data_IF_620014430228
#
_entry.id   IF_620014430228
#
_cell.length_a   1.000
_cell.length_b   1.000
_cell.length_c   1.000
_cell.angle_alpha   90.00
_cell.angle_beta   90.00
_cell.angle_gamma   90.00
#
_symmetry.space_group_name_H-M   'P 1'
#
loop_
_entity.id
_entity.type
_entity.pdbx_description
1 polymer ?
2 polymer ?
3 polymer ?
4 polymer ?
5 non-polymer ?
6 water ?
#
# COMPACT_ATOMS: atom_id res chain seq x y z
N UNK A 1 -6.79 -18.74 -2.17
CA UNK A 1 -5.92 -17.53 -2.25
C UNK A 1 -4.74 -17.63 -1.28
N UNK A 2 -3.74 -16.78 -1.48
CA UNK A 2 -2.73 -16.58 -0.46
C UNK A 2 -3.34 -15.94 0.77
N UNK A 3 -2.89 -16.35 1.95
CA UNK A 3 -3.24 -15.71 3.21
C UNK A 3 -1.97 -15.22 3.89
N UNK A 4 -2.08 -14.07 4.56
CA UNK A 4 -0.92 -13.36 5.11
C UNK A 4 -0.98 -13.38 6.63
N UNK A 5 0.08 -13.83 7.25
CA UNK A 5 0.08 -14.19 8.65
C UNK A 5 1.21 -13.53 9.42
N UNK A 6 0.95 -13.37 10.71
CA UNK A 6 1.96 -13.15 11.74
C UNK A 6 1.93 -14.35 12.69
N UNK A 7 3.04 -15.10 12.75
CA UNK A 7 3.18 -16.22 13.68
C UNK A 7 3.95 -15.70 14.88
N UNK A 8 3.31 -15.73 16.05
CA UNK A 8 3.77 -14.95 17.19
C UNK A 8 3.96 -15.87 18.39
N UNK A 9 5.12 -15.72 19.02
CA UNK A 9 5.48 -16.43 20.23
C UNK A 9 6.36 -15.49 21.04
N UNK A 10 5.98 -15.23 22.30
CA UNK A 10 6.78 -14.38 23.19
C UNK A 10 7.02 -13.05 22.49
N UNK A 11 8.26 -12.67 22.17
CA UNK A 11 8.61 -11.44 21.49
C UNK A 11 9.15 -11.71 20.08
N UNK A 12 8.74 -12.85 19.51
CA UNK A 12 9.07 -13.23 18.14
C UNK A 12 7.81 -13.11 17.28
N UNK A 13 7.94 -12.47 16.12
CA UNK A 13 6.85 -12.37 15.16
C UNK A 13 7.40 -12.68 13.78
N UNK A 14 6.94 -13.77 13.18
CA UNK A 14 7.26 -14.14 11.82
C UNK A 14 6.17 -13.60 10.89
N UNK A 15 6.56 -12.79 9.90
CA UNK A 15 5.70 -12.45 8.79
C UNK A 15 5.88 -13.47 7.68
N UNK A 16 4.79 -14.10 7.25
CA UNK A 16 4.87 -15.07 6.17
C UNK A 16 3.48 -15.23 5.57
N UNK A 17 3.42 -15.96 4.47
CA UNK A 17 2.15 -16.23 3.79
C UNK A 17 2.10 -17.70 3.40
N UNK A 18 0.90 -18.15 3.06
CA UNK A 18 0.63 -19.54 2.72
C UNK A 18 -0.70 -19.58 1.99
N UNK A 19 -1.01 -20.72 1.41
CA UNK A 19 -2.28 -20.88 0.70
C UNK A 19 -3.39 -21.25 1.67
N UNK A 20 -4.60 -20.74 1.40
CA UNK A 20 -5.77 -21.20 2.13
C UNK A 20 -5.87 -22.73 2.10
N UNK A 21 -5.45 -23.34 1.00
CA UNK A 21 -5.58 -24.78 0.81
C UNK A 21 -4.47 -25.56 1.48
N UNK A 22 -3.45 -24.90 2.02
CA UNK A 22 -2.40 -25.61 2.72
C UNK A 22 -2.85 -25.93 4.15
N UNK A 23 -2.13 -26.84 4.78
CA UNK A 23 -2.53 -27.37 6.07
C UNK A 23 -1.73 -26.72 7.21
N UNK A 24 -2.27 -26.87 8.42
CA UNK A 24 -1.56 -26.50 9.64
C UNK A 24 -0.20 -27.17 9.70
N UNK A 25 -0.14 -28.45 9.33
CA UNK A 25 1.15 -29.14 9.36
C UNK A 25 2.14 -28.47 8.43
N UNK A 26 1.71 -28.13 7.21
CA UNK A 26 2.59 -27.47 6.27
C UNK A 26 3.12 -26.14 6.83
N UNK A 27 2.29 -25.44 7.61
CA UNK A 27 2.72 -24.19 8.22
C UNK A 27 3.76 -24.46 9.31
N UNK A 28 3.61 -25.56 10.05
CA UNK A 28 4.64 -25.95 10.99
C UNK A 28 5.95 -26.22 10.27
N UNK A 29 5.88 -26.78 9.05
CA UNK A 29 7.10 -27.00 8.28
C UNK A 29 7.76 -25.67 7.90
N UNK A 30 6.95 -24.67 7.53
CA UNK A 30 7.53 -23.33 7.31
C UNK A 30 8.25 -22.84 8.57
N UNK A 31 7.57 -22.95 9.71
CA UNK A 31 8.17 -22.50 10.97
C UNK A 31 9.46 -23.26 11.23
N UNK A 32 9.46 -24.57 10.93
CA UNK A 32 10.66 -25.38 11.15
C UNK A 32 11.83 -24.83 10.34
N UNK A 33 11.59 -24.49 9.08
CA UNK A 33 12.65 -23.92 8.28
C UNK A 33 13.19 -22.61 8.84
N UNK A 34 12.33 -21.82 9.49
CA UNK A 34 12.79 -20.51 9.97
C UNK A 34 13.47 -20.63 11.32
N UNK A 35 12.86 -21.34 12.27
CA UNK A 35 13.28 -21.36 13.67
C UNK A 35 13.92 -22.68 14.10
N UNK A 36 14.02 -23.65 13.19
CA UNK A 36 14.80 -24.85 13.43
C UNK A 36 14.25 -25.69 14.58
N UNK A 37 12.91 -25.78 14.66
CA UNK A 37 12.25 -26.67 15.59
C UNK A 37 11.28 -27.53 14.79
N UNK A 38 11.28 -28.86 14.97
CA UNK A 38 10.43 -29.72 14.14
C UNK A 38 8.97 -29.56 14.49
N UNK A 39 8.06 -29.96 13.58
CA UNK A 39 6.62 -29.80 13.86
C UNK A 39 6.15 -30.43 15.16
N UNK A 40 6.68 -31.60 15.51
CA UNK A 40 6.24 -32.25 16.75
C UNK A 40 6.64 -31.48 17.99
N UNK A 41 7.49 -30.44 17.88
CA UNK A 41 7.78 -29.56 19.00
C UNK A 41 7.00 -28.25 18.94
N UNK A 42 6.01 -28.17 18.05
CA UNK A 42 5.23 -26.95 17.88
C UNK A 42 3.74 -27.20 18.07
N UNK A 43 3.07 -26.22 18.69
CA UNK A 43 1.62 -26.08 18.63
C UNK A 43 1.26 -24.74 18.00
N UNK A 44 0.31 -24.75 17.07
CA UNK A 44 -0.22 -23.52 16.49
C UNK A 44 -1.63 -23.25 16.99
N UNK A 45 -1.96 -21.97 17.13
CA UNK A 45 -3.22 -21.55 17.71
C UNK A 45 -3.87 -20.46 16.86
N UNK A 46 -5.21 -20.49 16.77
CA UNK A 46 -5.99 -19.33 16.36
C UNK A 46 -6.71 -18.84 17.62
N UNK A 47 -6.33 -17.67 18.10
CA UNK A 47 -6.75 -17.19 19.43
C UNK A 47 -6.35 -18.29 20.42
N UNK A 48 -7.27 -18.80 21.24
CA UNK A 48 -6.94 -19.83 22.21
C UNK A 48 -7.24 -21.23 21.70
N UNK A 49 -7.60 -21.39 20.43
CA UNK A 49 -7.97 -22.69 19.88
C UNK A 49 -6.76 -23.37 19.24
N UNK A 50 -6.43 -24.56 19.74
CA UNK A 50 -5.33 -25.33 19.16
C UNK A 50 -5.71 -25.84 17.79
N UNK A 51 -4.79 -25.72 16.83
CA UNK A 51 -5.09 -26.07 15.44
C UNK A 51 -4.61 -27.49 15.13
N UNK A 52 -5.46 -28.27 14.49
CA UNK A 52 -5.13 -29.63 14.13
C UNK A 52 -4.34 -29.69 12.83
N UNK A 53 -3.32 -30.55 12.82
CA UNK A 53 -2.38 -30.60 11.69
C UNK A 53 -3.09 -30.85 10.36
N UNK A 54 -4.22 -31.54 10.37
CA UNK A 54 -4.87 -31.94 9.14
C UNK A 54 -5.80 -30.92 8.52
N UNK A 55 -6.11 -29.84 9.24
CA UNK A 55 -7.07 -28.86 8.76
C UNK A 55 -6.38 -27.91 7.78
N UNK A 56 -7.13 -27.44 6.80
CA UNK A 56 -6.60 -26.37 5.95
C UNK A 56 -6.69 -25.05 6.70
N UNK A 57 -5.80 -24.12 6.34
CA UNK A 57 -5.86 -22.78 6.92
C UNK A 57 -7.19 -22.11 6.61
N UNK A 58 -7.73 -22.34 5.42
CA UNK A 58 -9.03 -21.81 5.08
C UNK A 58 -10.12 -22.24 6.05
N UNK A 59 -10.16 -23.54 6.35
CA UNK A 59 -11.18 -24.08 7.25
C UNK A 59 -11.10 -23.39 8.63
N UNK A 61 -10.21 -20.46 9.32
CA UNK A 61 -10.61 -19.06 9.29
C UNK A 61 -9.56 -18.08 8.83
N UNK A 62 -8.48 -18.58 8.25
CA UNK A 62 -7.50 -17.73 7.58
C UNK A 62 -7.89 -17.63 6.11
N UNK A 63 -8.44 -16.49 5.74
CA UNK A 63 -8.99 -16.29 4.42
C UNK A 63 -8.51 -14.96 3.86
N UNK A 64 -8.84 -14.72 2.58
CA UNK A 64 -8.49 -13.48 1.90
C UNK A 64 -9.07 -12.26 2.58
N UNK A 65 -10.11 -12.44 3.39
CA UNK A 65 -10.80 -11.37 4.09
C UNK A 65 -10.22 -11.08 5.46
N UNK A 66 -9.76 -12.12 6.14
CA UNK A 66 -9.28 -12.00 7.50
C UNK A 66 -7.76 -11.95 7.57
N UNK A 67 -7.06 -12.31 6.49
CA UNK A 67 -5.61 -12.47 6.53
C UNK A 67 -5.02 -11.77 5.29
N UNK A 68 -5.03 -10.46 5.31
CA UNK A 68 -4.64 -9.58 4.23
C UNK A 68 -3.20 -9.09 4.40
N UNK A 69 -2.54 -8.78 3.28
CA UNK A 69 -1.14 -8.34 3.39
C UNK A 69 -0.96 -7.15 4.32
N UNK A 70 -1.85 -6.16 4.20
CA UNK A 70 -1.77 -4.94 5.01
C UNK A 70 -2.37 -5.14 6.38
N UNK A 71 -2.98 -6.30 6.66
CA UNK A 71 -3.62 -6.56 7.95
C UNK A 71 -3.61 -8.07 8.18
N UNK A 72 -2.45 -8.63 8.46
CA UNK A 72 -2.35 -10.10 8.53
C UNK A 72 -2.99 -10.66 9.79
N UNK A 73 -3.38 -11.93 9.69
CA UNK A 73 -3.97 -12.64 10.80
C UNK A 73 -2.88 -13.20 11.69
N UNK A 74 -3.16 -13.32 12.98
CA UNK A 74 -2.18 -13.80 13.94
C UNK A 74 -2.39 -15.28 14.20
N UNK A 75 -1.28 -16.01 14.18
CA UNK A 75 -1.21 -17.42 14.55
C UNK A 75 -0.31 -17.52 15.77
N UNK A 76 -0.85 -18.06 16.87
CA UNK A 76 -0.03 -18.25 18.05
C UNK A 76 0.82 -19.50 17.94
N UNK A 77 2.01 -19.43 18.53
CA UNK A 77 2.96 -20.54 18.51
C UNK A 77 3.48 -20.81 19.90
N UNK A 78 3.43 -22.08 20.30
CA UNK A 78 4.00 -22.56 21.56
C UNK A 78 4.96 -23.70 21.26
N UNK A 79 6.10 -23.71 21.96
CA UNK A 79 7.12 -24.74 21.77
C UNK A 79 7.08 -25.74 22.93
N UNK A 80 7.62 -26.93 22.67
CA UNK A 80 7.76 -27.98 23.68
C UNK A 80 9.18 -27.89 24.25
N UNK A 81 9.29 -27.54 25.53
CA UNK A 81 10.54 -27.61 26.26
C UNK A 81 10.62 -28.99 26.92
N UNK A 82 11.62 -29.79 26.52
CA UNK A 82 11.83 -31.09 27.14
C UNK A 82 10.67 -32.01 26.79
N UNK A 83 9.85 -32.37 27.77
CA UNK A 83 8.74 -33.28 27.52
C UNK A 83 7.40 -32.58 27.62
N UNK A 84 7.40 -31.26 27.78
CA UNK A 84 6.19 -30.53 28.13
C UNK A 84 6.04 -29.28 27.27
N UNK A 85 4.84 -29.05 26.76
CA UNK A 85 4.58 -27.83 26.02
C UNK A 85 4.43 -26.65 26.99
N UNK A 86 5.08 -25.55 26.65
CA UNK A 86 4.81 -24.28 27.33
C UNK A 86 3.37 -23.86 27.05
N UNK A 87 2.84 -23.02 27.94
CA UNK A 87 1.58 -22.35 27.63
C UNK A 87 1.81 -21.30 26.54
N UNK A 88 0.80 -21.09 25.71
CA UNK A 88 0.85 -20.04 24.70
C UNK A 88 1.03 -18.68 25.37
N UNK A 90 2.10 -14.61 24.12
CA UNK A 90 2.43 -13.62 23.10
C UNK A 90 2.57 -12.27 23.83
N UNK A 91 3.76 -11.67 23.79
CA UNK A 91 3.93 -10.36 24.43
C UNK A 91 3.33 -9.26 23.54
N UNK A 92 2.58 -8.33 24.11
CA UNK A 92 2.03 -7.24 23.29
C UNK A 92 3.12 -6.32 22.75
N UNK A 93 2.82 -5.74 21.60
CA UNK A 93 3.58 -4.62 21.07
C UNK A 93 3.47 -3.42 22.00
N UNK A 94 4.31 -2.42 21.76
CA UNK A 94 4.32 -1.22 22.57
C UNK A 94 3.02 -0.42 22.40
N UNK A 95 2.80 0.52 23.35
CA UNK A 95 1.58 1.33 23.42
C UNK A 95 1.75 2.61 22.61
N UNK A 96 0.80 2.94 21.72
CA UNK A 96 0.92 4.19 20.97
C UNK A 96 0.66 5.38 21.84
N UNK A 97 1.27 6.53 21.54
CA UNK A 97 1.04 7.74 22.34
C UNK A 97 -0.29 8.40 22.03
N UNK A 98 -0.71 9.26 22.95
CA UNK A 98 -1.83 10.16 22.71
C UNK A 98 -1.55 11.04 21.48
N UNK A 99 -2.61 11.33 20.74
CA UNK A 99 -2.55 12.25 19.63
C UNK A 99 -2.21 13.64 20.16
N UNK A 100 -1.28 14.37 19.52
CA UNK A 100 -1.08 15.77 19.90
C UNK A 100 -2.35 16.58 19.67
N UNK A 101 -2.47 17.69 20.38
CA UNK A 101 -3.68 18.49 20.30
C UNK A 101 -3.93 18.98 18.88
N UNK A 102 -2.87 19.36 18.16
CA UNK A 102 -3.03 19.85 16.79
C UNK A 102 -3.48 18.76 15.82
N UNK A 103 -3.45 17.50 16.24
CA UNK A 103 -3.98 16.41 15.42
C UNK A 103 -5.38 16.01 15.84
N UNK A 104 -5.94 16.65 16.85
CA UNK A 104 -7.25 16.31 17.38
C UNK A 104 -8.34 17.12 16.70
N UNK B 1 9.54 -17.02 -0.34
CA UNK B 1 10.03 -17.30 0.98
C UNK B 1 11.54 -17.46 0.94
N UNK B 2 12.02 -18.64 1.34
CA UNK B 2 13.43 -18.93 1.28
C UNK B 2 14.22 -18.26 2.38
N UNK B 3 14.84 -17.12 2.07
CA UNK B 3 15.69 -16.43 3.05
C UNK B 3 14.90 -15.37 3.80
N UNK B 4 15.09 -15.37 5.12
CA UNK B 4 14.44 -14.46 6.04
C UNK B 4 15.51 -13.63 6.71
N UNK B 5 15.11 -12.47 7.24
CA UNK B 5 16.01 -11.62 8.01
C UNK B 5 15.29 -11.19 9.28
N UNK B 6 16.06 -10.69 10.25
CA UNK B 6 15.53 -10.32 11.55
C UNK B 6 15.66 -8.81 11.77
N UNK B 7 14.56 -8.17 12.11
CA UNK B 7 14.52 -6.74 12.42
C UNK B 7 14.06 -6.57 13.86
N UNK B 8 14.86 -5.87 14.67
CA UNK B 8 14.63 -5.80 16.12
C UNK B 8 14.22 -4.39 16.47
N UNK B 9 13.08 -4.26 17.16
CA UNK B 9 12.58 -2.95 17.52
C UNK B 9 13.29 -2.42 18.77
N UNK B 10 13.03 -1.14 19.08
CA UNK B 10 13.70 -0.51 20.21
C UNK B 10 13.34 -1.19 21.53
N UNK B 11 12.11 -1.71 21.64
CA UNK B 11 11.70 -2.45 22.83
C UNK B 11 11.99 -3.95 22.73
N UNK B 12 12.81 -4.36 21.78
CA UNK B 12 13.31 -5.72 21.76
C UNK B 12 12.40 -6.77 21.14
N UNK B 13 11.34 -6.38 20.44
CA UNK B 13 10.58 -7.36 19.67
C UNK B 13 11.36 -7.70 18.41
N UNK B 14 11.35 -8.99 18.04
CA UNK B 14 12.07 -9.48 16.88
C UNK B 14 11.06 -9.85 15.80
N UNK B 15 11.24 -9.26 14.63
CA UNK B 15 10.38 -9.46 13.47
C UNK B 15 11.18 -10.20 12.41
N UNK B 16 10.72 -11.38 12.04
CA UNK B 16 11.40 -12.23 11.07
C UNK B 16 10.60 -12.15 9.79
N UNK B 17 11.20 -11.56 8.76
CA UNK B 17 10.47 -11.28 7.54
C UNK B 17 11.29 -11.74 6.35
N UNK B 18 10.61 -12.01 5.23
CA UNK B 18 11.31 -12.43 4.02
C UNK B 18 12.30 -11.36 3.58
N UNK B 19 13.52 -11.80 3.24
CA UNK B 19 14.55 -10.87 2.79
C UNK B 19 14.06 -9.99 1.66
N UNK B 20 13.41 -10.61 0.67
CA UNK B 20 12.91 -9.87 -0.48
C UNK B 20 11.95 -8.77 -0.05
N UNK B 21 11.12 -9.04 0.95
CA UNK B 21 10.19 -8.01 1.41
C UNK B 21 10.92 -6.92 2.19
N UNK B 22 11.94 -7.30 2.97
CA UNK B 22 12.70 -6.30 3.72
C UNK B 22 13.44 -5.36 2.79
N UNK B 23 13.87 -5.85 1.63
CA UNK B 23 14.55 -4.98 0.67
C UNK B 23 13.66 -3.85 0.14
N UNK B 24 12.37 -3.87 0.44
CA UNK B 24 11.52 -2.72 0.15
C UNK B 24 12.09 -1.46 0.77
N UNK B 25 12.72 -1.60 1.95
CA UNK B 25 13.35 -0.49 2.64
C UNK B 25 14.76 -0.27 2.09
N UNK B 26 15.02 0.91 1.55
CA UNK B 26 16.37 1.20 1.07
C UNK B 26 17.42 1.16 2.17
N UNK B 27 17.05 1.57 3.37
CA UNK B 27 17.98 1.58 4.49
C UNK B 27 18.33 0.15 4.92
N UNK B 28 17.32 -0.73 5.02
CA UNK B 28 17.59 -2.11 5.36
C UNK B 28 18.41 -2.76 4.26
N UNK B 29 18.04 -2.54 2.98
CA UNK B 29 18.83 -3.07 1.88
C UNK B 29 20.30 -2.65 2.00
N UNK B 30 20.53 -1.41 2.42
CA UNK B 30 21.90 -0.92 2.55
C UNK B 30 22.63 -1.53 3.73
N UNK B 31 21.91 -2.06 4.73
CA UNK B 31 22.57 -2.62 5.91
C UNK B 31 22.67 -4.13 5.89
N UNK B 32 22.05 -4.79 4.93
CA UNK B 32 22.17 -6.22 4.82
C UNK B 32 23.31 -6.59 3.87
N UNK B 33 23.91 -7.73 4.14
CA UNK B 33 25.02 -8.25 3.33
C UNK B 33 24.48 -9.27 2.33
N UNK B 34 24.04 -8.78 1.17
CA UNK B 34 23.53 -9.63 0.12
C UNK B 34 24.60 -10.05 -0.86
N UNK B 35 24.20 -10.37 -2.09
CA UNK B 35 25.18 -10.85 -3.07
C UNK B 35 26.26 -9.84 -3.40
N UNK B 36 25.89 -8.58 -3.68
CA UNK B 36 26.88 -7.59 -4.04
C UNK B 36 27.79 -7.23 -2.88
N UNK B 37 27.22 -7.11 -1.69
CA UNK B 37 27.96 -6.55 -0.54
C UNK B 37 29.00 -7.52 0.03
N UNK B 38 28.55 -8.51 0.78
CA UNK B 38 29.50 -9.57 1.27
C UNK B 38 28.66 -10.83 1.58
N UNK B 39 28.39 -11.62 0.53
CA UNK B 39 27.54 -12.80 0.71
C UNK B 39 28.17 -13.85 1.62
N UNK B 40 29.50 -13.98 1.59
CA UNK B 40 30.18 -14.93 2.48
C UNK B 40 29.96 -14.56 3.94
N UNK B 41 30.21 -13.29 4.29
CA UNK B 41 30.00 -12.80 5.65
C UNK B 41 28.60 -12.21 5.77
N UNK B 42 27.64 -13.07 6.02
CA UNK B 42 26.26 -12.69 5.96
C UNK B 42 25.93 -11.71 7.09
N UNK B 43 25.14 -10.69 6.71
CA UNK B 43 24.46 -9.78 7.63
C UNK B 43 22.97 -9.97 7.43
N UNK B 44 22.30 -10.58 8.40
CA UNK B 44 20.89 -10.94 8.28
C UNK B 44 20.04 -10.37 9.41
N UNK B 45 20.54 -9.33 10.07
CA UNK B 45 19.90 -8.84 11.28
C UNK B 45 20.15 -7.34 11.40
N UNK B 46 19.11 -6.59 11.70
CA UNK B 46 19.25 -5.14 11.87
C UNK B 46 18.47 -4.72 13.11
N UNK B 47 19.09 -3.88 13.93
CA UNK B 47 18.53 -3.40 15.18
C UNK B 47 18.15 -1.94 15.01
N UNK B 48 16.94 -1.58 15.44
CA UNK B 48 16.46 -0.20 15.33
C UNK B 48 16.28 0.38 16.73
N UNK B 49 17.17 1.28 17.10
CA UNK B 49 17.18 1.83 18.45
C UNK B 49 16.04 2.79 18.69
N UNK B 50 15.44 3.33 17.64
CA UNK B 50 14.49 4.42 17.81
C UNK B 50 13.14 4.15 17.15
N UNK B 51 12.86 2.90 16.76
CA UNK B 51 11.55 2.54 16.24
C UNK B 51 10.95 1.49 17.17
N UNK B 52 9.82 1.78 17.82
CA UNK B 52 9.19 0.78 18.68
C UNK B 52 8.34 -0.23 17.90
N UNK B 53 8.02 -1.32 18.60
CA UNK B 53 7.37 -2.46 17.96
C UNK B 53 6.00 -2.11 17.40
N UNK B 54 5.23 -1.21 18.02
CA UNK B 54 3.90 -0.91 17.45
C UNK B 54 4.04 -0.20 16.10
N UNK B 55 5.20 0.38 15.82
CA UNK B 55 5.50 0.99 14.53
C UNK B 55 6.17 -0.01 13.57
N UNK B 56 7.22 -0.69 14.03
CA UNK B 56 7.95 -1.62 13.16
C UNK B 56 7.06 -2.77 12.66
N UNK B 57 6.10 -3.23 13.47
CA UNK B 57 5.14 -4.22 12.98
C UNK B 57 4.36 -3.68 11.77
N UNK B 58 3.93 -2.41 11.83
CA UNK B 58 3.17 -1.83 10.72
C UNK B 58 4.05 -1.64 9.50
N UNK B 59 5.32 -1.30 9.71
CA UNK B 59 6.29 -1.22 8.61
C UNK B 59 6.35 -2.56 7.88
N UNK B 60 6.44 -3.67 8.64
CA UNK B 60 6.53 -4.99 8.01
C UNK B 60 5.27 -5.32 7.22
N UNK B 61 4.10 -4.92 7.75
CA UNK B 61 2.87 -5.06 6.97
C UNK B 61 2.94 -4.27 5.67
N UNK B 62 3.53 -3.06 5.71
CA UNK B 62 3.69 -2.30 4.47
C UNK B 62 4.56 -3.06 3.49
N UNK B 63 5.65 -3.70 3.97
CA UNK B 63 6.49 -4.48 3.04
C UNK B 63 5.64 -5.52 2.31
N UNK B 64 4.83 -6.27 3.08
CA UNK B 64 4.00 -7.31 2.48
C UNK B 64 3.06 -6.71 1.43
N UNK B 65 2.39 -5.63 1.78
CA UNK B 65 1.44 -4.95 0.90
C UNK B 65 2.12 -4.48 -0.37
N UNK B 66 3.27 -3.84 -0.24
CA UNK B 66 4.01 -3.33 -1.39
C UNK B 66 4.37 -4.46 -2.34
N UNK B 67 4.92 -5.55 -1.81
CA UNK B 67 5.32 -6.63 -2.70
C UNK B 67 4.10 -7.28 -3.33
N UNK B 68 3.00 -7.40 -2.59
CA UNK B 68 1.84 -8.08 -3.14
C UNK B 68 1.20 -7.24 -4.25
N UNK B 69 1.14 -5.93 -4.09
CA UNK B 69 0.30 -5.15 -4.97
C UNK B 69 1.05 -4.33 -6.02
N UNK B 70 2.37 -4.22 -5.95
CA UNK B 70 3.12 -3.53 -6.99
C UNK B 70 2.99 -4.29 -8.31
N UNK B 71 2.87 -3.55 -9.40
CA UNK B 71 2.79 -4.18 -10.73
C UNK B 71 1.74 -5.28 -10.75
N UNK B 72 0.61 -5.01 -10.11
CA UNK B 72 -0.53 -5.89 -10.10
C UNK B 72 -1.65 -5.22 -10.89
N UNK B 73 -2.39 -6.02 -11.64
CA UNK B 73 -3.58 -5.49 -12.31
C UNK B 73 -4.81 -5.55 -11.42
N UNK B 74 -4.79 -6.37 -10.37
CA UNK B 74 -5.93 -6.47 -9.48
C UNK B 74 -6.09 -5.21 -8.62
N UNK B 75 -7.34 -4.91 -8.32
CA UNK B 75 -7.72 -3.72 -7.59
C UNK B 75 -7.01 -3.63 -6.24
N UNK B 76 -6.54 -2.43 -5.92
CA UNK B 76 -5.62 -2.22 -4.79
C UNK B 76 -6.39 -1.61 -3.62
N UNK B 77 -6.32 -2.21 -2.42
CA UNK B 77 -6.92 -1.59 -1.25
C UNK B 77 -6.01 -0.52 -0.68
N UNK B 78 -6.62 0.37 0.11
CA UNK B 78 -5.86 1.37 0.84
C UNK B 78 -4.98 0.71 1.87
N UNK B 79 -3.78 1.28 2.08
CA UNK B 79 -2.98 0.90 3.23
C UNK B 79 -3.44 1.70 4.44
N UNK B 80 -3.96 1.04 5.48
CA UNK B 80 -4.56 1.78 6.59
C UNK B 80 -3.55 2.15 7.66
N UNK B 81 -3.73 3.34 8.25
CA UNK B 81 -2.84 3.86 9.28
C UNK B 81 -3.70 4.50 10.37
N UNK B 82 -3.64 3.95 11.58
CA UNK B 82 -4.37 4.55 12.69
C UNK B 82 -3.79 5.93 13.01
N UNK B 83 -4.65 6.92 13.29
CA UNK B 83 -4.12 8.28 13.53
C UNK B 83 -3.03 8.32 14.58
N UNK B 84 -3.19 7.58 15.67
CA UNK B 84 -2.26 7.68 16.79
C UNK B 84 -0.88 7.13 16.47
N UNK B 85 -0.69 6.39 15.37
CA UNK B 85 0.65 5.95 14.99
C UNK B 85 1.25 6.73 13.82
N UNK B 86 0.46 7.60 13.17
CA UNK B 86 0.89 8.17 11.88
C UNK B 86 2.20 8.93 12.02
N UNK B 87 2.36 9.72 13.07
CA UNK B 87 3.58 10.53 13.19
C UNK B 87 4.81 9.65 13.30
N UNK B 88 4.75 8.65 14.18
CA UNK B 88 5.91 7.78 14.32
C UNK B 88 6.11 7.00 13.05
N UNK B 89 5.03 6.61 12.39
CA UNK B 89 5.21 5.81 11.19
C UNK B 89 5.83 6.68 10.12
N UNK B 90 5.44 7.95 10.07
CA UNK B 90 6.06 8.86 9.11
C UNK B 90 7.55 8.91 9.35
N UNK B 91 7.94 9.06 10.63
CA UNK B 91 9.37 9.15 10.90
C UNK B 91 10.06 7.87 10.50
N UNK B 92 9.44 6.72 10.81
CA UNK B 92 10.10 5.46 10.47
C UNK B 92 10.22 5.33 8.97
N UNK B 93 9.16 5.68 8.24
CA UNK B 93 9.23 5.48 6.80
C UNK B 93 10.30 6.36 6.22
N UNK B 94 10.42 7.59 6.76
CA UNK B 94 11.43 8.51 6.29
C UNK B 94 12.81 7.96 6.57
N UNK B 95 13.00 7.41 7.77
CA UNK B 95 14.32 6.87 8.11
C UNK B 95 14.61 5.62 7.30
N UNK B 96 13.57 4.83 6.97
CA UNK B 96 13.83 3.55 6.32
C UNK B 96 13.81 3.65 4.82
N UNK B 97 13.47 4.81 4.28
CA UNK B 97 13.44 5.02 2.84
C UNK B 97 12.53 3.99 2.18
N UNK B 98 11.25 4.02 2.57
CA UNK B 98 10.26 3.20 1.90
C UNK B 98 8.91 3.84 1.83
N UNK C 4 -10.76 25.42 -36.72
CA UNK C 4 -12.19 25.31 -36.46
C UNK C 4 -12.50 25.56 -34.99
N UNK C 5 -13.79 25.60 -34.65
CA UNK C 5 -14.21 25.79 -33.27
C UNK C 5 -13.63 24.70 -32.37
N UNK C 6 -13.42 25.06 -31.11
CA UNK C 6 -12.94 24.11 -30.11
C UNK C 6 -14.12 23.35 -29.50
N UNK C 7 -13.95 22.04 -29.32
CA UNK C 7 -14.99 21.22 -28.71
C UNK C 7 -14.42 20.57 -27.45
N UNK C 8 -14.99 20.93 -26.31
CA UNK C 8 -14.56 20.40 -25.03
C UNK C 8 -15.42 19.22 -24.63
N UNK C 10 -17.97 16.95 -22.56
CA UNK C 10 -19.22 17.25 -21.87
C UNK C 10 -19.91 15.95 -21.45
N UNK C 11 -20.71 16.06 -20.41
CA UNK C 11 -21.47 14.94 -19.86
C UNK C 11 -22.87 14.98 -20.45
N UNK C 12 -23.34 13.88 -21.03
CA UNK C 12 -24.64 13.92 -21.72
C UNK C 12 -25.77 14.12 -20.72
N UNK C 13 -26.78 14.87 -21.14
CA UNK C 13 -27.91 15.15 -20.25
C UNK C 13 -28.67 13.87 -19.89
N UNK C 14 -28.72 12.89 -20.79
CA UNK C 14 -29.41 11.64 -20.50
C UNK C 14 -28.53 10.61 -19.80
N UNK C 15 -27.30 10.94 -19.46
CA UNK C 15 -26.46 10.01 -18.74
C UNK C 15 -26.91 9.87 -17.29
N UNK C 16 -26.82 8.67 -16.76
CA UNK C 16 -26.98 8.47 -15.32
C UNK C 16 -25.84 7.59 -14.82
N UNK C 17 -25.51 7.79 -13.55
CA UNK C 17 -24.44 7.04 -12.92
C UNK C 17 -24.89 5.60 -12.70
N UNK C 18 -23.92 4.69 -12.66
CA UNK C 18 -24.22 3.28 -12.41
C UNK C 18 -23.09 2.68 -11.61
N UNK C 19 -23.32 1.48 -11.08
CA UNK C 19 -22.29 0.78 -10.36
C UNK C 19 -21.38 0.06 -11.34
N UNK C 20 -20.08 0.31 -11.24
CA UNK C 20 -19.14 -0.38 -12.11
C UNK C 20 -18.07 -1.12 -11.32
N UNK D 7 1.05 24.25 -27.63
CA UNK D 7 2.44 24.57 -27.35
C UNK D 7 3.06 23.58 -26.35
N UNK D 8 2.41 23.35 -25.20
CA UNK D 8 2.91 22.33 -24.28
C UNK D 8 2.81 20.93 -24.90
N UNK D 9 3.74 20.07 -24.51
CA UNK D 9 3.72 18.70 -25.03
C UNK D 9 2.46 17.97 -24.59
N UNK D 10 2.03 18.20 -23.35
CA UNK D 10 0.88 17.50 -22.78
C UNK D 10 -0.32 18.42 -22.83
N UNK D 11 -1.15 18.24 -23.85
CA UNK D 11 -2.35 19.04 -24.04
C UNK D 11 -3.33 18.23 -24.86
N UNK D 12 -4.61 18.52 -24.71
CA UNK D 12 -5.59 17.98 -25.64
C UNK D 12 -5.35 18.59 -27.01
N UNK D 13 -5.64 17.82 -28.04
CA UNK D 13 -5.68 18.35 -29.40
C UNK D 13 -7.14 18.49 -29.79
N UNK D 14 -7.45 19.53 -30.54
CA UNK D 14 -8.81 19.79 -30.98
C UNK D 14 -9.15 18.91 -32.17
N UNK D 15 -9.24 17.60 -31.90
CA UNK D 15 -9.51 16.65 -32.98
C UNK D 15 -10.94 16.78 -33.48
N UNK D 16 -11.86 17.24 -32.63
CA UNK D 16 -13.30 17.28 -32.93
C UNK D 16 -13.82 15.90 -33.35
N UNK D 17 -13.12 14.82 -33.00
CA UNK D 17 -13.60 13.48 -33.30
C UNK D 17 -14.20 12.89 -32.04
N UNK D 18 -15.53 12.72 -31.96
CA UNK D 18 -16.14 12.27 -30.70
C UNK D 18 -15.65 10.89 -30.30
N UNK D 19 -15.52 10.71 -28.99
CA UNK D 19 -15.18 9.41 -28.42
C UNK D 19 -15.91 9.27 -27.08
N UNK D 20 -16.82 8.30 -27.00
CA UNK D 20 -17.50 8.03 -25.76
C UNK D 20 -16.56 7.32 -24.80
N UNK D 21 -16.60 7.71 -23.53
CA UNK D 21 -15.73 7.17 -22.50
C UNK D 21 -16.58 6.82 -21.29
N UNK D 22 -16.14 5.83 -20.53
CA UNK D 22 -16.72 5.52 -19.22
C UNK D 22 -15.63 5.71 -18.17
N UNK D 23 -15.83 6.69 -17.28
CA UNK D 23 -15.00 6.81 -16.08
C UNK D 23 -15.53 5.80 -15.05
N UNK D 24 -14.69 4.87 -14.57
CA UNK D 24 -15.08 3.91 -13.54
C UNK D 24 -14.17 4.04 -12.33
N UNK D 25 -14.74 4.38 -11.17
CA UNK D 25 -13.94 4.63 -9.98
C UNK D 25 -13.81 3.33 -9.19
N UNK D 26 -12.69 2.64 -9.38
CA UNK D 26 -12.38 1.44 -8.61
C UNK D 26 -11.37 1.73 -7.51
N UNK D 27 -11.45 2.93 -6.94
CA UNK D 27 -10.65 3.39 -5.81
C UNK D 27 -11.57 3.67 -4.63
N UNK D 28 -11.03 3.78 -3.42
CA UNK D 28 -11.84 4.19 -2.27
C UNK D 28 -11.90 5.71 -2.05
N UNK D 29 -11.33 6.50 -2.95
CA UNK D 29 -11.36 7.95 -2.88
C UNK D 29 -12.52 8.51 -3.72
N UNK D 30 -13.00 9.69 -3.35
CA UNK D 30 -13.80 10.49 -4.26
C UNK D 30 -12.88 11.03 -5.35
N UNK D 31 -13.24 10.78 -6.62
CA UNK D 31 -12.32 11.03 -7.73
C UNK D 31 -12.70 12.31 -8.46
N UNK D 32 -11.69 13.14 -8.74
CA UNK D 32 -11.79 14.37 -9.51
C UNK D 32 -11.20 14.10 -10.88
N UNK D 33 -12.01 14.03 -11.93
CA UNK D 33 -11.46 14.00 -13.29
C UNK D 33 -10.96 15.38 -13.68
N UNK D 34 -9.76 15.44 -14.24
CA UNK D 34 -9.14 16.70 -14.65
C UNK D 34 -8.84 16.59 -16.14
N UNK D 35 -9.38 17.52 -16.91
CA UNK D 35 -9.19 17.59 -18.34
C UNK D 35 -8.09 18.62 -18.63
N UNK D 36 -7.08 18.22 -19.39
CA UNK D 36 -6.07 19.18 -19.84
C UNK D 36 -6.57 19.83 -21.12
N UNK D 37 -6.82 21.13 -21.08
CA UNK D 37 -7.46 21.77 -22.22
C UNK D 37 -6.43 21.97 -23.35
N UNK D 38 -6.80 22.72 -24.37
CA UNK D 38 -5.98 22.83 -25.57
C UNK D 38 -4.71 23.63 -25.33
N UNK D 39 -4.67 24.40 -24.26
CA UNK D 39 -3.46 25.06 -23.80
C UNK D 39 -2.75 24.27 -22.71
N UNK D 40 -3.21 23.05 -22.42
CA UNK D 40 -2.58 22.21 -21.42
C UNK D 40 -2.87 22.56 -19.98
N UNK D 41 -3.87 23.41 -19.71
CA UNK D 41 -4.29 23.86 -18.39
C UNK D 41 -5.37 22.93 -17.85
N UNK D 42 -5.34 22.61 -16.55
CA UNK D 42 -6.32 21.67 -15.99
C UNK D 42 -7.67 22.34 -15.73
N UNK D 43 -8.73 21.63 -16.12
CA UNK D 43 -10.10 22.02 -15.85
C UNK D 43 -10.81 20.88 -15.14
N UNK D 44 -11.54 21.14 -14.07
CA UNK D 44 -12.18 20.06 -13.30
C UNK D 44 -13.53 19.67 -13.89
N UNK D 45 -13.91 18.42 -13.65
CA UNK D 45 -15.21 17.88 -14.01
C UNK D 45 -15.86 17.30 -12.77
N UNK D 46 -17.18 17.08 -12.80
CA UNK D 46 -17.86 16.58 -11.59
C UNK D 46 -17.24 15.30 -11.07
N UNK D 47 -17.25 15.16 -9.75
CA UNK D 47 -16.56 14.09 -9.07
C UNK D 47 -17.34 12.77 -9.14
N UNK D 48 -16.64 11.69 -8.84
CA UNK D 48 -17.17 10.34 -8.91
C UNK D 48 -17.02 9.61 -7.57
N UNK D 49 -18.09 9.14 -6.96
CA UNK D 49 -17.95 8.36 -5.73
C UNK D 49 -17.33 7.00 -5.99
N UNK D 50 -16.75 6.36 -4.98
CA UNK D 50 -16.20 5.01 -5.15
C UNK D 50 -17.25 4.05 -5.71
N UNK D 51 -16.80 3.19 -6.63
CA UNK D 51 -17.66 2.18 -7.21
C UNK D 51 -18.63 2.66 -8.28
N UNK D 52 -18.56 3.93 -8.68
CA UNK D 52 -19.53 4.46 -9.62
C UNK D 52 -18.88 4.71 -10.98
N UNK D 53 -19.64 4.43 -12.03
CA UNK D 53 -19.21 4.65 -13.40
C UNK D 53 -20.08 5.73 -14.02
N UNK D 54 -19.54 6.40 -15.02
CA UNK D 54 -20.23 7.52 -15.64
C UNK D 54 -19.76 7.67 -17.07
N UNK D 55 -20.72 7.81 -17.98
CA UNK D 55 -20.44 8.05 -19.39
C UNK D 55 -20.11 9.52 -19.64
N UNK D 56 -19.08 9.75 -20.43
CA UNK D 56 -18.62 11.08 -20.81
C UNK D 56 -18.47 11.13 -22.32
N UNK D 57 -18.85 12.24 -22.92
CA UNK D 57 -18.58 12.49 -24.33
C UNK D 57 -17.29 13.29 -24.42
N UNK D 58 -16.19 12.62 -24.80
CA UNK D 58 -14.88 13.24 -24.92
C UNK D 58 -14.47 13.17 -26.39
N UNK D 59 -13.17 13.27 -26.69
CA UNK D 59 -12.71 13.36 -28.07
C UNK D 59 -11.35 12.68 -28.20
N UNK D 60 -11.12 12.06 -29.36
CA UNK D 60 -9.84 11.44 -29.63
C UNK D 60 -8.72 12.44 -29.38
N UNK D 61 -7.72 12.03 -28.60
CA UNK D 61 -6.56 12.85 -28.33
C UNK D 61 -6.73 13.89 -27.26
N UNK D 62 -7.83 13.88 -26.52
CA UNK D 62 -7.91 14.70 -25.33
C UNK D 62 -7.17 14.02 -24.19
N UNK D 63 -6.70 14.80 -23.23
CA UNK D 63 -5.88 14.28 -22.15
C UNK D 63 -6.60 14.45 -20.81
N UNK D 64 -6.56 13.39 -20.01
CA UNK D 64 -7.20 13.37 -18.70
C UNK D 64 -6.22 12.85 -17.66
N UNK D 65 -6.36 13.38 -16.44
CA UNK D 65 -5.77 12.75 -15.27
C UNK D 65 -6.81 12.74 -14.16
N UNK D 66 -6.53 12.01 -13.08
CA UNK D 66 -7.52 11.74 -12.05
C UNK D 66 -6.87 11.85 -10.68
N UNK D 67 -7.55 12.57 -9.78
CA UNK D 67 -6.98 12.87 -8.46
C UNK D 67 -7.99 12.61 -7.35
N UNK D 68 -7.50 12.50 -6.13
CA UNK D 68 -8.40 12.56 -4.97
C UNK D 68 -9.01 13.96 -4.94
N UNK D 69 -10.34 14.04 -4.95
CA UNK D 69 -11.02 15.34 -5.04
C UNK D 69 -10.72 16.24 -3.85
N UNK D 70 -10.49 15.66 -2.67
CA UNK D 70 -10.28 16.47 -1.49
C UNK D 70 -8.84 16.82 -1.20
N UNK D 71 -7.93 15.88 -1.48
CA UNK D 71 -6.52 16.03 -1.12
C UNK D 71 -5.63 16.27 -2.32
N UNK D 72 -6.13 15.98 -3.52
CA UNK D 72 -5.39 16.03 -4.78
C UNK D 72 -4.23 15.05 -4.87
N UNK D 73 -4.25 14.01 -4.06
CA UNK D 73 -3.36 12.88 -4.30
C UNK D 73 -3.55 12.38 -5.72
N UNK D 74 -2.45 11.97 -6.37
CA UNK D 74 -2.56 11.40 -7.70
C UNK D 74 -3.17 10.00 -7.66
N UNK D 75 -3.93 9.67 -8.69
CA UNK D 75 -4.46 8.32 -8.85
C UNK D 75 -4.05 7.79 -10.22
N UNK D 76 -4.29 6.50 -10.43
CA UNK D 76 -3.99 5.84 -11.69
C UNK D 76 -5.26 5.65 -12.51
N UNK D 77 -5.09 5.72 -13.82
CA UNK D 77 -6.16 5.43 -14.77
C UNK D 77 -5.61 4.41 -15.75
N UNK D 78 -6.30 3.27 -15.86
CA UNK D 78 -5.79 2.13 -16.63
C UNK D 78 -4.34 1.85 -16.28
N UNK D 79 -4.06 1.89 -14.97
CA UNK D 79 -2.76 1.60 -14.38
C UNK D 79 -1.66 2.55 -14.82
N UNK D 80 -2.01 3.75 -15.30
CA UNK D 80 -0.99 4.74 -15.64
C UNK D 80 -1.50 6.11 -15.19
N UNK D 81 -0.78 7.17 -15.56
CA UNK D 81 -1.09 8.51 -15.07
C UNK D 81 -2.00 9.29 -16.01
N UNK D 82 -1.77 9.23 -17.31
CA UNK D 82 -2.53 9.99 -18.28
C UNK D 82 -3.45 9.08 -19.08
N UNK D 83 -4.67 9.55 -19.34
CA UNK D 83 -5.62 8.84 -20.18
C UNK D 83 -5.93 9.65 -21.43
N UNK D 84 -5.88 8.98 -22.59
CA UNK D 84 -6.16 9.59 -23.87
C UNK D 84 -7.19 8.75 -24.65
N UNK D 85 -8.38 9.27 -24.92
CA UNK D 85 -9.37 8.48 -25.66
C UNK D 85 -8.96 8.23 -27.10
N UNK D 86 -9.36 7.08 -27.60
CA UNK D 86 -9.27 6.74 -29.00
C UNK D 86 -10.68 6.66 -29.59
N UNK D 87 -10.76 6.44 -30.90
CA UNK D 87 -12.07 6.26 -31.52
C UNK D 87 -12.72 4.97 -31.05
N UNK D 88 -14.01 5.04 -30.78
CA UNK D 88 -14.75 3.85 -30.38
C UNK D 88 -14.78 2.83 -31.49
N UNK D 89 -14.68 1.56 -31.11
CA UNK D 89 -14.83 0.43 -32.02
C UNK D 89 -16.15 -0.27 -31.69
N UNK D 90 -16.99 -0.45 -32.69
CA UNK D 90 -18.25 -1.17 -32.52
C UNK D 90 -19.23 -0.42 -31.64
N UNK D 91 -19.09 0.91 -31.57
CA UNK D 91 -19.85 1.71 -30.63
C UNK D 91 -19.52 1.46 -29.16
N UNK D 92 -18.54 0.60 -28.89
CA UNK D 92 -18.20 0.29 -27.51
C UNK D 92 -17.51 1.48 -26.86
N UNK D 93 -17.97 1.95 -25.70
CA UNK D 93 -17.24 3.03 -25.00
C UNK D 93 -15.85 2.56 -24.60
N UNK D 94 -14.95 3.52 -24.40
CA UNK D 94 -13.61 3.21 -23.92
C UNK D 94 -13.58 3.40 -22.42
N UNK D 95 -13.02 2.41 -21.72
CA UNK D 95 -13.05 2.41 -20.26
C UNK D 95 -11.80 3.09 -19.70
N UNK D 96 -12.01 3.99 -18.75
CA UNK D 96 -10.98 4.62 -17.95
C UNK D 96 -11.20 4.15 -16.52
N UNK D 97 -10.45 3.13 -16.10
CA UNK D 97 -10.63 2.53 -14.79
C UNK D 97 -9.65 3.15 -13.81
N UNK D 98 -10.19 3.77 -12.77
CA UNK D 98 -9.41 4.59 -11.85
C UNK D 98 -9.13 3.78 -10.61
N UNK D 99 -7.85 3.69 -10.24
CA UNK D 99 -7.47 2.89 -9.09
C UNK D 99 -6.47 3.65 -8.24
N UNK D 100 -6.21 3.10 -7.06
CA UNK D 100 -5.21 3.60 -6.11
C UNK D 100 -3.84 3.14 -6.58
N UNK D 101 -2.83 4.02 -6.67
CA UNK D 101 -1.45 3.52 -6.82
C UNK D 101 -0.97 2.90 -5.51
N UNK D 102 0.16 2.19 -5.61
CA UNK D 102 0.89 1.80 -4.41
C UNK D 102 1.76 2.98 -4.01
N UNK D 103 1.27 3.80 -3.07
CA UNK D 103 2.08 4.90 -2.57
C UNK D 103 3.24 4.34 -1.75
N UNK D 104 4.35 5.07 -1.76
CA UNK D 104 5.39 4.75 -0.78
C UNK D 104 4.81 4.91 0.63
N UNK D 105 5.39 4.18 1.59
CA UNK D 105 4.93 4.30 2.97
C UNK D 105 5.07 5.75 3.44
N UNK D 106 6.18 6.41 3.06
CA UNK D 106 6.34 7.81 3.45
C UNK D 106 5.22 8.68 2.91
N UNK D 107 4.91 8.56 1.62
CA UNK D 107 3.86 9.41 1.05
C UNK D 107 2.50 9.11 1.70
N UNK D 108 2.23 7.85 1.98
CA UNK D 108 0.96 7.49 2.60
C UNK D 108 0.84 8.08 4.00
N UNK D 109 1.95 8.05 4.77
CA UNK D 109 1.94 8.67 6.08
C UNK D 109 1.74 10.18 5.97
N UNK D 110 2.40 10.82 5.00
CA UNK D 110 2.20 12.24 4.79
C UNK D 110 0.74 12.54 4.48
N UNK D 111 0.11 11.68 3.67
CA UNK D 111 -1.31 11.82 3.40
C UNK D 111 -2.12 11.83 4.68
N UNK D 112 -1.86 10.85 5.55
CA UNK D 112 -2.68 10.73 6.76
C UNK D 112 -2.43 11.92 7.69
N UNK D 113 -1.18 12.36 7.83
CA UNK D 113 -0.89 13.48 8.71
C UNK D 113 -1.52 14.75 8.16
N UNK D 114 -1.41 14.97 6.85
CA UNK D 114 -2.02 16.16 6.25
C UNK D 114 -3.51 16.19 6.51
N UNK D 115 -4.16 15.03 6.52
CA UNK D 115 -5.60 14.98 6.68
C UNK D 115 -6.04 15.29 8.10
N UNK D 116 -5.13 15.33 9.06
CA UNK D 116 -5.47 15.54 10.46
C UNK D 116 -4.87 16.81 11.04
N UNK D 117 -3.98 17.50 10.32
CA UNK D 117 -3.29 18.67 10.83
C UNK D 117 -3.46 19.80 9.84
N UNK D 118 -3.89 20.97 10.33
CA UNK D 118 -3.98 22.13 9.47
C UNK D 118 -2.56 22.59 9.08
N UNK D 119 -2.40 23.11 7.86
CA UNK D 119 -1.04 23.47 7.42
C UNK D 119 -0.33 24.45 8.35
N UNK D 120 -1.04 25.44 8.87
CA UNK D 120 -0.42 26.40 9.77
C UNK D 120 0.06 25.73 11.06
N UNK D 121 -0.26 24.46 11.26
CA UNK D 121 0.17 23.74 12.45
C UNK D 121 1.20 22.67 12.15
N UNK D 122 1.60 22.49 10.88
CA UNK D 122 2.57 21.44 10.60
C UNK D 122 3.79 21.60 11.50
N UNK D 123 4.26 22.84 11.68
CA UNK D 123 5.48 23.10 12.42
C UNK D 123 5.32 22.94 13.92
N UNK D 124 4.09 22.76 14.42
CA UNK D 124 3.86 22.42 15.81
C UNK D 124 4.03 20.92 16.09
N UNK D 125 4.23 20.11 15.05
CA UNK D 125 4.40 18.67 15.25
C UNK D 125 5.82 18.35 15.70
N UNK D 126 5.92 17.47 16.70
CA UNK D 126 7.22 17.07 17.24
C UNK D 126 7.74 15.94 16.36
N UNK D 127 8.39 16.31 15.26
CA UNK D 127 8.95 15.36 14.30
C UNK D 127 10.24 15.93 13.72
N UNK D 128 10.99 15.08 13.02
CA UNK D 128 12.22 15.48 12.36
C UNK D 128 11.94 16.63 11.42
N UNK D 129 12.83 17.64 11.47
CA UNK D 129 12.56 18.95 10.85
C UNK D 129 12.36 18.86 9.35
N UNK D 130 13.10 17.97 8.68
CA UNK D 130 12.98 17.91 7.22
C UNK D 130 11.58 17.51 6.79
N UNK D 131 10.79 16.91 7.69
CA UNK D 131 9.44 16.48 7.33
C UNK D 131 8.50 17.65 7.16
N UNK D 132 8.83 18.80 7.74
CA UNK D 132 7.95 19.96 7.63
C UNK D 132 7.76 20.34 6.17
N UNK D 133 8.86 20.54 5.45
CA UNK D 133 8.78 20.83 4.02
C UNK D 133 8.08 19.69 3.29
N UNK D 134 8.34 18.44 3.70
CA UNK D 134 7.67 17.32 3.03
C UNK D 134 6.17 17.45 3.18
N UNK D 135 5.71 17.80 4.38
CA UNK D 135 4.27 17.93 4.57
C UNK D 135 3.75 19.08 3.71
N UNK D 136 4.53 20.16 3.62
CA UNK D 136 4.07 21.36 2.94
C UNK D 136 4.11 21.24 1.43
N UNK D 137 4.84 20.25 0.89
CA UNK D 137 4.91 20.05 -0.56
C UNK D 137 3.74 19.16 -0.99
N UNK D 138 2.57 19.78 -1.08
CA UNK D 138 1.34 19.04 -1.31
C UNK D 138 1.28 18.48 -2.73
N UNK D 139 0.59 17.35 -2.92
CA UNK D 139 0.37 16.85 -4.28
C UNK D 139 -0.32 17.91 -5.11
N UNK D 140 -0.01 17.93 -6.41
CA UNK D 140 -0.71 18.87 -7.28
C UNK D 140 -0.43 18.54 -8.73
N UNK D 141 -1.37 18.93 -9.58
CA UNK D 141 -1.34 18.54 -10.98
C UNK D 141 -0.12 19.11 -11.71
N UNK D 142 0.28 20.35 -11.37
CA UNK D 142 1.31 21.01 -12.18
C UNK D 142 2.67 20.33 -12.03
N UNK D 143 3.02 19.92 -10.79
CA UNK D 143 4.27 19.19 -10.57
C UNK D 143 4.27 17.87 -11.33
N UNK D 144 3.15 17.15 -11.30
CA UNK D 144 3.08 15.88 -12.03
C UNK D 144 3.23 16.12 -13.52
N UNK D 145 2.59 17.17 -14.05
CA UNK D 145 2.69 17.41 -15.48
C UNK D 145 4.12 17.75 -15.89
N UNK D 146 4.85 18.47 -15.03
CA UNK D 146 6.27 18.69 -15.32
C UNK D 146 7.03 17.38 -15.40
N UNK D 147 6.85 16.52 -14.40
CA UNK D 147 7.55 15.22 -14.40
C UNK D 147 7.20 14.40 -15.63
N UNK D 148 5.90 14.34 -15.96
CA UNK D 148 5.46 13.53 -17.10
C UNK D 148 5.95 14.11 -18.41
N UNK D 149 6.07 15.43 -18.50
CA UNK D 149 6.60 16.06 -19.70
C UNK D 149 8.03 15.66 -19.93
N UNK D 150 8.88 15.82 -18.91
CA UNK D 150 10.27 15.38 -19.04
C UNK D 150 10.35 13.89 -19.36
N UNK D 151 9.52 13.09 -18.70
CA UNK D 151 9.50 11.65 -18.97
C UNK D 151 9.12 11.35 -20.41
N UNK D 152 8.24 12.17 -21.00
CA UNK D 152 7.88 11.99 -22.40
C UNK D 152 9.01 12.41 -23.33
N UNK D 153 9.76 13.45 -22.95
CA UNK D 153 10.93 13.83 -23.74
C UNK D 153 11.94 12.68 -23.75
N UNK D 154 12.32 12.21 -22.56
CA UNK D 154 13.34 11.18 -22.42
C UNK D 154 13.17 10.07 -23.45
N UNK D 155 11.93 9.58 -23.60
CA UNK D 155 11.63 8.54 -24.58
C UNK D 155 11.25 9.20 -25.89
#
# INVERSE_FOLDING_TARGET
MDVFLMIRRHKTTIFTDAKESSTVFELKRIVEGILKRPPDEQRLYKDDQLLDDGKTLGEXGFTSQTARPQAPATVGLAFRADDTFEALXIEPFSSPPELPDVMKPQDSGSSANEQAVQ
GGMYVKLISSDGHEFIVKREHALTSGTIKAMLSGPGQFAENETNEVNFREIPSHVLSKVCMYFTYKVRYTNSSTEIPEFPIAPEIALELLMAANFLDC
ELDLETLAXYIPMDGEDFQC
MEAGRPRPVLRSVNSREPSQVIFCNRSPRVVLPVWLNFDGEPQPYPTLPPGTGRRIHSYRGHLWLFRDAGTHDGLLVNQTELFVPSLNVDGQPIFANITLPVYTLKERCLQVVRSLVKPENYRRLDIVRSLYEDLEDHPNVQKDLERLTQERIAHQRMGD
#
